data_IF_972558470181
#
_entry.id   IF_972558470181
#
_cell.length_a   1.000
_cell.length_b   1.000
_cell.length_c   1.000
_cell.angle_alpha   90.00
_cell.angle_beta   90.00
_cell.angle_gamma   90.00
#
_symmetry.space_group_name_H-M   'P 1'
#
loop_
_entity.id
_entity.type
_entity.pdbx_description
1 polymer ?
#
# COMPACT_ATOMS: atom_id res chain seq x y z
N UNK A 1 -63.65 16.35 12.25
CA UNK A 1 -62.53 16.19 11.74
C UNK A 1 -62.06 14.98 11.84
N UNK A 2 -62.24 13.90 11.37
CA UNK A 2 -62.16 12.47 10.67
C UNK A 2 -61.03 12.70 10.23
N UNK A 3 -60.39 11.73 11.76
CA UNK A 3 -58.72 11.25 10.94
C UNK A 3 -59.23 9.75 10.14
N UNK A 4 -59.27 9.75 9.15
CA UNK A 4 -59.44 8.82 8.53
C UNK A 4 -58.28 7.69 8.42
N UNK A 5 -58.60 6.62 9.00
CA UNK A 5 -57.75 5.67 9.11
C UNK A 5 -57.67 4.74 8.34
N UNK A 6 -56.04 5.19 7.71
CA UNK A 6 -55.85 4.43 6.26
C UNK A 6 -56.06 3.06 6.75
N UNK A 7 -56.60 2.52 6.09
CA UNK A 7 -57.40 1.21 5.85
C UNK A 7 -55.83 0.39 5.90
N UNK A 8 -55.64 -0.80 6.92
CA UNK A 8 -54.64 -1.95 6.39
C UNK A 8 -54.85 -2.87 5.13
N UNK A 9 -54.50 -2.27 4.48
CA UNK A 9 -54.26 -2.99 3.24
C UNK A 9 -53.44 -4.05 3.36
N UNK A 10 -53.81 -5.35 3.70
CA UNK A 10 -53.06 -6.46 3.70
C UNK A 10 -52.51 -6.62 2.36
N UNK A 11 -51.48 -6.40 2.40
CA UNK A 11 -50.57 -6.88 1.06
C UNK A 11 -50.89 -8.25 0.63
N UNK A 12 -51.44 -8.33 -0.62
CA UNK A 12 -51.48 -9.80 -1.06
C UNK A 12 -50.08 -10.56 -1.37
N UNK A 13 -50.85 -11.74 -0.49
CA UNK A 13 -49.43 -12.78 -0.68
C UNK A 13 -48.63 -12.53 -2.17
N UNK A 14 -49.16 -12.83 -2.66
CA UNK A 14 -48.39 -12.70 -4.28
C UNK A 14 -46.93 -11.16 -3.86
N UNK A 15 -47.38 -10.13 -3.75
CA UNK A 15 -47.31 -8.78 -3.65
C UNK A 15 -46.05 -9.09 -2.05
N UNK A 16 -46.38 -9.82 -1.29
CA UNK A 16 -45.53 -10.05 -0.14
C UNK A 16 -44.12 -11.19 -1.05
N UNK A 17 -44.91 -11.99 -1.49
CA UNK A 17 -43.51 -12.76 -2.68
C UNK A 17 -42.98 -12.38 -3.53
N UNK A 18 -43.33 -11.36 -4.06
CA UNK A 18 -42.78 -10.60 -5.55
C UNK A 18 -41.45 -9.67 -4.86
N UNK A 19 -42.11 -8.72 -3.55
CA UNK A 19 -41.20 -7.90 -2.97
C UNK A 19 -40.15 -8.69 -2.33
N UNK A 20 -40.30 -10.11 -1.59
CA UNK A 20 -39.49 -10.46 -0.65
C UNK A 20 -38.61 -11.28 -2.32
N UNK A 21 -38.77 -11.26 -3.57
CA UNK A 21 -37.95 -12.25 -4.58
C UNK A 21 -36.84 -10.76 -4.95
N UNK A 22 -37.55 -9.29 -4.84
CA UNK A 22 -37.41 -8.73 -5.36
C UNK A 22 -36.06 -8.12 -4.42
N UNK A 23 -36.46 -8.00 -3.26
CA UNK A 23 -35.22 -7.63 -2.18
C UNK A 23 -34.17 -9.01 -2.34
N UNK A 24 -34.50 -10.13 -2.34
CA UNK A 24 -33.17 -11.04 -2.37
C UNK A 24 -32.09 -11.14 -3.85
N UNK A 25 -32.89 -10.62 -5.23
CA UNK A 25 -32.21 -9.81 -6.32
C UNK A 25 -31.56 -8.63 -6.03
N UNK A 26 -31.78 -7.86 -5.17
CA UNK A 26 -31.30 -6.41 -4.98
C UNK A 26 -30.24 -7.30 -4.18
N UNK A 27 -30.70 -8.01 -2.97
CA UNK A 27 -29.33 -8.48 -2.33
C UNK A 27 -28.40 -9.06 -2.84
N UNK A 28 -28.60 -10.07 -4.17
CA UNK A 28 -27.62 -10.42 -4.71
C UNK A 28 -27.01 -9.57 -6.11
N UNK A 29 -27.31 -8.65 -6.63
CA UNK A 29 -26.79 -7.93 -7.02
C UNK A 29 -25.57 -7.32 -6.72
N UNK A 30 -26.10 -6.36 -5.38
CA UNK A 30 -25.47 -5.74 -4.34
C UNK A 30 -24.04 -6.48 -3.99
N UNK A 31 -24.56 -7.88 -3.84
CA UNK A 31 -23.36 -8.61 -3.08
C UNK A 31 -22.07 -8.72 -4.56
N UNK A 32 -22.99 -9.00 -5.38
CA UNK A 32 -21.87 -9.43 -6.88
C UNK A 32 -21.69 -8.02 -7.29
N UNK A 33 -21.87 -7.06 -7.50
CA UNK A 33 -21.35 -5.50 -7.61
C UNK A 33 -20.32 -5.08 -6.54
N UNK A 34 -20.21 -5.52 -5.29
CA UNK A 34 -19.33 -5.66 -4.35
C UNK A 34 -18.22 -6.51 -4.53
N UNK A 35 -18.44 -7.44 -4.61
CA UNK A 35 -17.50 -8.91 -5.23
C UNK A 35 -16.40 -8.36 -6.79
N UNK A 36 -17.19 -7.58 -7.44
CA UNK A 36 -16.41 -7.11 -9.29
C UNK A 36 -15.88 -5.83 -8.17
N UNK A 37 -16.35 -5.02 -7.60
CA UNK A 37 -15.83 -3.64 -7.63
C UNK A 37 -14.83 -3.82 -5.78
N UNK A 38 -14.92 -5.03 -5.24
CA UNK A 38 -13.37 -5.53 -4.22
C UNK A 38 -12.03 -5.49 -4.74
N UNK A 39 -11.44 -5.43 -3.79
CA UNK A 39 -9.96 -5.74 -4.31
C UNK A 39 -9.72 -7.00 -4.61
N UNK A 40 -10.77 -7.69 -3.95
CA UNK A 40 -10.48 -9.56 -4.40
C UNK A 40 -10.93 -9.65 -5.56
N UNK A 41 -11.29 -8.84 -6.54
CA UNK A 41 -11.46 -9.16 -7.96
C UNK A 41 -9.56 -9.29 -8.30
N UNK A 42 -9.07 -8.90 -7.95
CA UNK A 42 -7.55 -8.63 -8.44
C UNK A 42 -6.83 -9.73 -7.42
N UNK A 43 -6.40 -10.36 -8.76
CA UNK A 43 -5.32 -11.69 -8.49
C UNK A 43 -4.07 -11.63 -7.30
N UNK A 44 -3.54 -10.05 -7.49
CA UNK A 44 -1.93 -9.96 -6.80
C UNK A 44 -3.24 -9.93 -5.16
N UNK A 45 -3.49 -9.15 -4.97
CA UNK A 45 -4.55 -8.96 -3.63
C UNK A 45 -4.72 -10.56 -3.27
N UNK A 46 -5.55 -11.31 -3.82
CA UNK A 46 -5.87 -12.47 -3.31
C UNK A 46 -4.78 -13.23 -3.27
N UNK A 47 -3.62 -13.16 -3.95
CA UNK A 47 -2.02 -13.80 -3.11
C UNK A 47 -1.38 -12.94 -2.47
N UNK A 48 -1.88 -12.23 -2.03
CA UNK A 48 -0.84 -11.29 -0.73
C UNK A 48 -1.14 -12.22 0.82
N UNK A 49 -2.40 -12.98 0.45
CA UNK A 49 -2.54 -14.20 1.57
C UNK A 49 -1.15 -14.94 2.07
N UNK A 50 -0.17 -14.96 1.09
CA UNK A 50 1.21 -15.52 1.37
C UNK A 50 1.97 -15.41 2.62
N UNK A 51 1.45 -13.19 2.87
CA UNK A 51 2.08 -13.24 3.81
C UNK A 51 1.52 -12.93 5.44
N UNK A 52 0.24 -13.66 5.14
CA UNK A 52 -0.33 -14.47 6.27
C UNK A 52 -0.14 -15.46 7.37
N UNK A 53 0.43 -14.63 8.69
CA UNK A 53 1.51 -15.75 9.15
C UNK A 53 0.77 -16.96 10.04
N UNK A 54 -0.55 -17.25 9.71
CA UNK A 54 -1.62 -17.90 10.00
C UNK A 54 -1.20 -19.23 8.71
N UNK A 55 -1.15 -18.33 7.48
CA UNK A 55 -0.71 -19.27 6.29
C UNK A 55 -0.18 -19.73 6.13
N UNK A 56 1.30 -19.11 6.18
CA UNK A 56 3.21 -19.57 6.61
C UNK A 56 2.92 -20.56 7.42
N UNK A 57 2.13 -20.82 8.79
CA UNK A 57 2.27 -21.58 9.67
C UNK A 57 1.45 -23.14 9.33
N UNK A 58 0.04 -22.86 8.45
CA UNK A 58 -0.93 -23.78 8.26
C UNK A 58 -0.57 -24.56 6.62
N UNK A 59 -0.77 -23.91 6.07
CA UNK A 59 -0.73 -24.04 4.25
C UNK A 59 0.84 -23.54 3.48
N UNK A 60 1.96 -24.38 4.11
CA UNK A 60 2.85 -24.10 3.66
C UNK A 60 2.96 -23.96 1.97
N UNK A 61 2.74 -25.08 1.22
CA UNK A 61 2.43 -25.23 0.13
C UNK A 61 1.67 -24.11 -0.76
N UNK A 62 0.40 -23.74 -0.64
CA UNK A 62 -0.06 -22.62 -0.60
C UNK A 62 0.00 -21.42 -0.49
N UNK A 63 1.08 -21.10 0.53
CA UNK A 63 1.57 -19.85 0.62
C UNK A 63 2.52 -19.65 -0.14
N UNK A 64 3.54 -20.73 -0.71
CA UNK A 64 4.57 -20.70 -1.69
C UNK A 64 4.55 -20.46 -2.88
N UNK A 65 2.96 -21.25 -3.08
CA UNK A 65 2.19 -20.56 -4.69
C UNK A 65 1.58 -19.25 -4.64
N UNK A 66 1.20 -18.69 -3.79
CA UNK A 66 0.35 -17.59 -3.45
C UNK A 66 2.02 -16.63 -4.01
N UNK A 67 2.64 -16.96 -3.16
CA UNK A 67 4.03 -16.14 -3.05
C UNK A 67 4.88 -16.39 -5.04
N UNK A 68 4.51 -17.41 -5.30
CA UNK A 68 5.38 -17.50 -6.87
C UNK A 68 4.37 -16.73 -7.52
N UNK A 69 3.12 -16.47 -7.07
CA UNK A 69 2.08 -15.77 -8.30
C UNK A 69 2.75 -14.06 -7.98
N UNK A 70 2.38 -13.87 -6.80
CA UNK A 70 3.08 -12.76 -6.17
C UNK A 70 4.33 -11.82 -6.92
N UNK A 71 5.41 -12.39 -7.51
CA UNK A 71 6.24 -12.27 -8.20
C UNK A 71 6.06 -12.80 -9.15
N UNK A 72 5.77 -13.14 -10.08
CA UNK A 72 5.00 -13.47 -11.71
C UNK A 72 4.56 -12.03 -11.97
N UNK A 73 3.45 -11.89 -11.15
CA UNK A 73 3.14 -10.37 -11.10
C UNK A 73 3.98 -9.04 -11.17
N UNK A 74 4.67 -9.44 -10.37
CA UNK A 74 5.83 -8.19 -9.99
C UNK A 74 6.98 -7.83 -11.23
N UNK A 75 7.66 -9.32 -11.53
CA UNK A 75 8.02 -9.66 -12.98
C UNK A 75 7.46 -8.76 -14.04
N UNK A 76 6.26 -9.15 -14.03
CA UNK A 76 5.61 -8.72 -15.22
C UNK A 76 5.42 -7.16 -14.61
N UNK A 77 5.65 -6.09 -13.77
CA UNK A 77 5.58 -5.09 -13.85
C UNK A 77 7.04 -4.66 -13.90
N UNK A 78 7.81 -5.21 -14.32
CA UNK A 78 9.45 -4.54 -14.14
C UNK A 78 10.17 -4.43 -12.84
N UNK A 79 9.26 -5.04 -11.73
CA UNK A 79 9.82 -4.43 -10.27
C UNK A 79 11.03 -5.45 -9.69
N UNK A 80 11.44 -6.19 -10.30
CA UNK A 80 11.63 -7.59 -10.16
C UNK A 80 12.91 -8.19 -11.20
N UNK A 81 13.80 -8.48 -11.14
CA UNK A 81 14.60 -8.81 -12.21
C UNK A 81 14.39 -10.32 -12.14
N UNK A 82 14.51 -11.17 -13.62
CA UNK A 82 14.07 -12.63 -13.86
C UNK A 82 15.29 -12.90 -13.27
N UNK A 83 16.48 -12.66 -12.81
CA UNK A 83 17.43 -13.26 -12.49
C UNK A 83 17.72 -13.33 -10.81
N UNK A 84 16.68 -12.50 -10.28
CA UNK A 84 16.15 -12.88 -8.70
C UNK A 84 15.57 -13.67 -8.81
N UNK A 85 14.45 -13.66 -9.43
CA UNK A 85 13.14 -14.45 -8.99
C UNK A 85 13.40 -16.10 -8.50
N UNK A 86 14.40 -16.81 -8.93
CA UNK A 86 14.12 -18.04 -8.01
C UNK A 86 15.40 -17.69 -7.25
N UNK A 87 16.14 -16.98 -6.80
CA UNK A 87 16.68 -16.55 -5.55
C UNK A 87 15.75 -16.50 -4.05
N UNK A 88 14.81 -15.70 -4.92
CA UNK A 88 13.59 -14.90 -4.11
C UNK A 88 12.93 -16.11 -3.57
N UNK A 89 12.65 -17.12 -4.58
CA UNK A 89 11.53 -18.05 -4.36
C UNK A 89 12.24 -19.43 -3.86
N UNK A 90 13.04 -19.53 -4.03
CA UNK A 90 14.36 -20.31 -2.55
C UNK A 90 13.96 -19.66 -1.31
N UNK A 91 14.72 -18.40 -1.37
CA UNK A 91 14.38 -17.74 0.21
C UNK A 91 13.56 -17.92 0.59
N UNK A 92 12.47 -17.96 0.12
CA UNK A 92 10.76 -18.03 0.94
C UNK A 92 10.79 -19.23 1.36
N UNK A 93 10.55 -20.19 0.24
CA UNK A 93 11.22 -21.57 0.86
C UNK A 93 11.53 -21.67 1.97
N UNK A 94 12.54 -20.98 2.39
CA UNK A 94 13.36 -21.19 3.58
C UNK A 94 12.64 -20.66 4.88
N UNK A 95 12.39 -19.86 4.85
CA UNK A 95 11.93 -18.88 5.37
C UNK A 95 10.66 -19.38 6.19
N UNK A 96 9.76 -19.72 5.09
CA UNK A 96 8.58 -20.63 5.97
C UNK A 96 8.57 -21.74 6.42
N UNK A 97 9.73 -22.53 5.78
CA UNK A 97 10.13 -23.74 6.72
C UNK A 97 10.77 -23.24 8.40
N UNK A 98 11.61 -22.33 8.20
CA UNK A 98 12.39 -22.30 9.28
C UNK A 98 10.95 -21.55 10.23
N UNK A 99 10.42 -20.43 9.95
CA UNK A 99 9.39 -20.18 10.56
C UNK A 99 7.93 -20.65 11.31
N UNK A 100 7.71 -22.14 10.36
CA UNK A 100 7.11 -22.86 11.45
C UNK A 100 7.29 -23.49 12.50
N UNK A 101 8.49 -23.56 13.33
CA UNK A 101 8.96 -23.33 14.60
C UNK A 101 8.86 -22.85 15.65
N UNK A 102 8.37 -21.56 15.15
CA UNK A 102 8.28 -20.70 16.00
C UNK A 102 6.91 -19.92 16.75
N UNK A 103 6.91 -20.13 17.81
CA UNK A 103 5.63 -19.91 18.60
C UNK A 103 4.91 -19.00 18.58
N UNK A 104 5.75 -17.60 17.87
CA UNK A 104 5.18 -16.33 17.74
C UNK A 104 4.06 -16.55 16.62
N UNK A 105 4.17 -17.03 15.73
CA UNK A 105 3.44 -17.11 13.92
C UNK A 105 2.28 -18.21 14.71
N UNK A 106 2.31 -19.32 15.67
CA UNK A 106 1.15 -19.71 15.62
C UNK A 106 0.45 -19.25 16.98
N UNK A 107 0.59 -18.23 17.78
CA UNK A 107 0.19 -17.35 18.64
C UNK A 107 -0.32 -15.86 17.51
N UNK A 108 -0.33 -15.82 16.45
CA UNK A 108 -0.10 -14.32 16.02
C UNK A 108 -2.18 -14.17 15.53
N UNK A 109 -2.03 -13.19 16.57
CA UNK A 109 -3.90 -12.65 16.21
C UNK A 109 -3.91 -11.40 15.27
N UNK A 110 -4.57 -11.34 14.46
CA UNK A 110 -4.39 -9.99 12.94
C UNK A 110 -5.35 -9.24 14.08
N UNK A 111 -5.74 -9.03 15.73
CA UNK A 111 -6.87 -7.99 16.21
C UNK A 111 -5.76 -7.30 16.75
N UNK A 112 -4.37 -7.88 17.61
CA UNK A 112 -3.66 -7.60 18.33
C UNK A 112 -2.28 -7.39 18.09
N UNK A 113 -1.65 -8.36 17.37
CA UNK A 113 -0.18 -8.26 16.68
C UNK A 113 0.12 -7.60 15.36
N UNK A 114 1.30 -6.82 15.22
CA UNK A 114 1.65 -5.85 13.64
C UNK A 114 2.01 -7.11 12.74
N UNK A 115 1.71 -7.49 12.14
CA UNK A 115 2.76 -8.14 10.77
C UNK A 115 3.68 -7.98 10.63
N UNK A 116 3.95 -6.93 10.05
CA UNK A 116 4.97 -5.92 9.68
C UNK A 116 5.94 -6.04 10.64
N UNK A 117 5.57 -5.99 11.83
CA UNK A 117 6.57 -6.14 13.31
C UNK A 117 7.15 -8.10 13.44
N UNK A 118 6.24 -8.54 13.27
CA UNK A 118 6.72 -10.23 13.56
C UNK A 118 7.34 -10.35 11.55
N UNK A 119 7.18 -9.96 10.80
CA UNK A 119 8.36 -10.27 9.52
C UNK A 119 9.37 -9.88 9.30
N UNK A 120 9.37 -8.86 9.92
CA UNK A 120 10.78 -7.83 10.11
C UNK A 120 11.47 -8.53 11.09
N UNK A 121 10.81 -9.15 11.86
CA UNK A 121 11.99 -9.56 13.38
C UNK A 121 12.65 -11.08 12.84
N UNK A 122 11.53 -11.72 11.65
CA UNK A 122 11.91 -12.90 11.60
C UNK A 122 13.00 -12.82 10.05
N UNK A 123 12.81 -11.75 9.19
CA UNK A 123 13.18 -12.10 7.78
C UNK A 123 14.44 -10.71 7.89
N UNK A 124 14.81 -9.99 8.79
CA UNK A 124 15.54 -8.63 8.98
C UNK A 124 17.13 -9.45 9.44
N UNK A 125 16.85 -10.86 10.29
CA UNK A 125 18.40 -10.91 11.48
C UNK A 125 19.48 -11.72 10.33
N UNK A 126 18.79 -11.89 8.98
CA UNK A 126 20.10 -13.00 8.35
C UNK A 126 19.95 -11.66 6.69
N UNK A 127 21.53 -11.78 6.45
CA UNK A 127 21.38 -11.16 5.14
C UNK A 127 21.17 -11.86 4.07
N UNK A 128 21.08 -13.25 4.26
CA UNK A 128 20.39 -14.33 3.30
C UNK A 128 18.67 -14.40 2.93
N UNK A 129 18.02 -13.19 4.12
CA UNK A 129 16.68 -13.11 3.35
C UNK A 129 16.76 -12.03 2.78
N UNK A 130 17.60 -10.74 2.66
CA UNK A 130 17.26 -9.24 2.47
C UNK A 130 16.46 -8.98 1.36
N UNK A 131 16.50 -10.25 -0.19
CA UNK A 131 16.11 -9.94 -1.32
C UNK A 131 14.26 -10.00 -0.84
N UNK A 132 14.20 -11.18 -0.36
CA UNK A 132 12.52 -11.64 -0.22
C UNK A 132 12.25 -10.09 0.65
N UNK A 133 12.95 -9.97 1.90
CA UNK A 133 12.52 -8.67 2.85
C UNK A 133 12.30 -7.62 1.49
N UNK A 134 13.11 -7.31 0.39
CA UNK A 134 12.67 -6.35 -0.06
C UNK A 134 11.45 -6.00 -0.74
N UNK A 135 10.92 -7.55 -1.36
CA UNK A 135 9.50 -7.85 -1.77
C UNK A 135 8.81 -7.22 -1.08
N UNK A 136 8.60 -7.90 -0.10
CA UNK A 136 7.86 -8.40 1.14
C UNK A 136 7.65 -6.74 1.51
N UNK A 137 8.36 -5.84 2.00
CA UNK A 137 8.68 -4.58 2.52
C UNK A 137 7.88 -3.86 1.01
N UNK A 138 7.73 -3.89 -0.57
CA UNK A 138 7.01 -3.38 -1.15
C UNK A 138 5.28 -4.05 -1.14
N UNK A 139 5.25 -5.25 -0.81
CA UNK A 139 4.04 -5.54 -0.79
C UNK A 139 3.38 -4.97 0.44
N UNK A 140 3.89 -5.05 1.47
CA UNK A 140 3.23 -4.35 2.57
C UNK A 140 3.37 -2.68 2.55
N UNK A 141 3.72 -2.25 1.59
CA UNK A 141 3.49 -1.10 1.15
C UNK A 141 2.69 -0.45 0.13
N UNK A 142 2.26 -1.83 -0.49
CA UNK A 142 1.12 -1.85 -2.05
C UNK A 142 -0.23 -1.17 -1.62
N UNK A 143 -0.98 -1.66 0.22
CA UNK A 143 -1.91 -1.23 0.03
C UNK A 143 -2.56 0.01 0.28
N UNK A 144 -1.50 0.99 0.81
CA UNK A 144 -1.35 2.37 1.03
C UNK A 144 -1.85 3.20 -0.14
N UNK A 145 -3.08 2.56 -1.40
CA UNK A 145 -3.43 3.34 -1.99
C UNK A 145 -4.00 4.81 -1.24
N UNK A 146 -4.01 5.84 -2.25
CA UNK A 146 -4.63 7.34 -1.72
C UNK A 146 -5.99 7.48 -1.52
N UNK A 147 -6.97 6.01 -1.66
CA UNK A 147 -8.10 5.57 -1.57
C UNK A 147 -9.04 6.05 0.04
N UNK A 148 -9.95 6.60 0.25
CA UNK A 148 -10.26 7.02 1.56
C UNK A 148 -11.08 6.38 2.32
N UNK A 149 -11.07 5.13 1.43
CA UNK A 149 -11.84 4.01 1.85
C UNK A 149 -11.29 2.73 2.70
N UNK A 150 -10.02 2.52 1.68
CA UNK A 150 -8.87 1.84 2.22
C UNK A 150 -8.59 2.18 3.68
N UNK A 151 -8.19 3.44 3.36
CA UNK A 151 -7.11 4.75 4.66
C UNK A 151 -8.24 3.92 5.85
N UNK A 152 -9.53 3.83 6.12
CA UNK A 152 -10.21 3.84 7.29
C UNK A 152 -9.90 2.28 7.77
N UNK A 153 -9.34 1.02 7.35
CA UNK A 153 -9.08 0.28 7.08
C UNK A 153 -7.53 -0.04 7.88
N UNK A 154 -7.07 1.34 7.84
CA UNK A 154 -5.35 1.20 8.02
C UNK A 154 -5.14 1.93 9.05
N UNK A 155 -4.47 0.71 10.28
CA UNK A 155 -3.53 1.12 11.34
C UNK A 155 -3.01 2.88 11.50
N UNK A 156 -2.37 2.64 10.38
CA UNK A 156 -1.78 4.28 10.09
C UNK A 156 -2.62 4.96 9.22
N UNK A 157 -4.16 5.10 9.67
CA UNK A 157 -5.28 6.37 8.95
C UNK A 157 -4.75 7.67 9.54
N UNK A 158 -4.68 7.47 11.32
CA UNK A 158 -4.00 8.76 11.76
C UNK A 158 -3.38 9.70 11.01
N UNK A 159 -2.35 8.77 10.63
CA UNK A 159 -0.72 9.52 9.75
C UNK A 159 -1.01 9.67 8.47
N UNK A 160 -2.25 8.93 7.55
CA UNK A 160 -2.24 9.11 6.01
C UNK A 160 -3.18 10.52 5.64
N UNK A 161 -2.85 11.78 5.82
CA UNK A 161 -3.89 12.60 5.42
C UNK A 161 -3.20 12.84 3.81
N UNK A 162 -4.59 13.36 2.94
CA UNK A 162 -4.39 13.79 1.92
C UNK A 162 -3.21 14.46 1.58
N UNK A 163 -2.19 14.42 0.26
CA UNK A 163 -1.65 15.31 -0.08
C UNK A 163 -0.36 15.58 0.59
N UNK A 164 0.20 14.80 2.02
CA UNK A 164 1.39 14.88 2.65
C UNK A 164 2.81 14.14 1.52
N UNK A 165 3.60 14.97 1.83
CA UNK A 165 4.81 14.48 1.03
C UNK A 165 5.51 13.06 1.35
N UNK A 166 6.58 12.51 1.09
CA UNK A 166 7.00 11.54 1.86
C UNK A 166 7.70 11.61 3.18
N UNK A 167 8.27 12.47 2.89
CA UNK A 167 9.23 13.39 3.97
C UNK A 167 8.46 13.51 5.24
N UNK A 168 6.64 14.02 5.07
CA UNK A 168 6.05 14.31 6.15
C UNK A 168 5.44 13.22 6.45
N UNK A 169 4.94 12.13 5.85
CA UNK A 169 4.82 10.82 6.39
C UNK A 169 5.99 10.21 7.23
N UNK A 170 7.07 10.18 6.89
CA UNK A 170 8.03 9.57 7.39
C UNK A 170 8.25 10.03 9.05
N UNK A 171 8.28 11.78 8.91
CA UNK A 171 8.56 12.55 9.96
C UNK A 171 7.31 12.14 11.11
N UNK A 172 6.28 11.36 10.56
CA UNK A 172 4.91 11.64 10.98
C UNK A 172 4.96 9.94 12.10
N UNK A 173 5.73 8.98 10.79
CA UNK A 173 5.70 7.79 11.58
C UNK A 173 6.68 7.47 12.17
N UNK A 174 7.64 8.58 12.74
CA UNK A 174 8.78 8.70 13.16
C UNK A 174 8.43 8.98 14.96
N UNK A 175 7.72 10.44 14.67
CA UNK A 175 7.08 10.69 15.96
C UNK A 175 5.93 9.54 16.68
N UNK A 176 5.38 9.29 16.35
CA UNK A 176 4.38 7.65 16.39
C UNK A 176 4.77 6.75 17.45
N UNK A 177 6.04 6.22 16.23
CA UNK A 177 6.62 5.36 17.13
C UNK A 177 7.37 5.76 18.03
N UNK A 178 7.94 6.67 17.98
CA UNK A 178 8.45 6.97 19.40
C UNK A 178 7.62 7.60 20.86
N UNK A 179 6.74 8.20 20.67
CA UNK A 179 5.58 7.89 21.40
C UNK A 179 4.75 6.57 21.83
N UNK A 180 5.26 5.90 21.43
CA UNK A 180 4.54 4.11 21.78
C UNK A 180 5.92 3.57 22.45
N UNK A 181 7.28 3.85 21.92
CA UNK A 181 8.07 3.50 23.19
C UNK A 181 8.24 4.32 23.98
N UNK A 182 7.75 5.20 24.19
CA UNK A 182 7.98 5.59 25.34
C UNK A 182 6.92 5.27 26.59
N UNK A 183 5.80 4.83 26.16
CA UNK A 183 4.63 4.36 26.80
C UNK A 183 3.82 5.46 26.62
N UNK A 184 3.51 5.83 25.44
CA UNK A 184 2.46 7.23 25.13
C UNK A 184 2.76 8.46 25.86
N UNK A 185 1.81 9.61 25.72
CA UNK A 185 2.20 11.03 25.62
C UNK A 185 2.87 11.43 27.20
N UNK A 186 2.38 10.67 28.51
CA UNK A 186 2.78 11.30 29.34
C UNK A 186 4.13 10.84 29.59
N UNK A 187 5.05 9.84 28.97
CA UNK A 187 6.19 9.76 28.78
C UNK A 187 7.11 10.47 28.07
N UNK A 188 6.79 11.25 27.26
CA UNK A 188 7.27 12.50 27.21
C UNK A 188 8.37 13.17 27.28
N UNK A 189 9.11 13.39 27.59
CA UNK A 189 10.12 14.27 28.33
C UNK A 189 10.84 15.21 26.92
N UNK A 190 10.36 16.76 26.93
CA UNK A 190 10.22 17.91 26.50
C UNK A 190 11.91 17.95 26.70
N UNK A 191 13.23 17.47 25.87
CA UNK A 191 14.31 18.14 25.77
C UNK A 191 14.60 19.29 25.12
N UNK A 192 15.84 19.62 25.61
CA UNK A 192 16.46 20.85 25.26
C UNK A 192 16.55 20.65 23.54
N UNK A 193 17.08 19.59 22.97
CA UNK A 193 17.57 19.37 21.50
C UNK A 193 16.10 20.06 21.21
N UNK A 194 15.09 18.76 21.37
CA UNK A 194 13.95 19.09 20.78
C UNK A 194 13.31 20.49 21.01
N UNK A 195 13.08 21.24 21.86
CA UNK A 195 13.24 22.54 21.80
C UNK A 195 14.00 23.40 20.71
N UNK A 196 15.53 22.90 20.37
CA UNK A 196 15.92 23.59 19.27
C UNK A 196 15.93 23.47 18.18
N UNK A 197 15.45 22.10 18.10
CA UNK A 197 15.16 21.67 16.93
C UNK A 197 13.56 22.59 16.34
N UNK A 198 12.60 22.47 17.56
CA UNK A 198 11.67 23.14 17.03
C UNK A 198 11.74 24.74 16.82
N UNK A 199 12.65 25.43 17.34
CA UNK A 199 13.15 26.98 17.19
C UNK A 199 13.91 26.89 16.07
N UNK A 200 14.36 26.21 15.20
CA UNK A 200 14.86 25.96 13.91
C UNK A 200 14.20 25.21 12.63
N UNK A 201 12.87 24.99 13.43
CA UNK A 201 11.99 23.42 12.43
C UNK A 201 11.52 25.18 11.56
N UNK A 202 11.18 26.07 11.48
CA UNK A 202 10.39 27.67 10.71
C UNK A 202 11.61 27.69 9.70
N UNK A 203 12.78 28.18 10.17
CA UNK A 203 13.88 28.30 9.18
C UNK A 203 14.50 27.23 8.30
N UNK A 204 14.67 25.99 8.47
CA UNK A 204 14.69 24.66 7.98
C UNK A 204 13.55 24.63 6.88
N UNK A 205 12.68 24.68 7.19
CA UNK A 205 11.31 25.08 6.53
C UNK A 205 11.16 25.53 5.03
N UNK A 206 11.51 27.21 5.67
CA UNK A 206 11.84 28.22 4.67
C UNK A 206 12.93 27.97 3.81
N UNK A 207 13.65 27.38 3.89
CA UNK A 207 15.12 27.26 3.40
C UNK A 207 14.72 25.66 2.54
N UNK A 208 13.57 24.91 3.06
CA UNK A 208 13.35 23.63 1.81
C UNK A 208 12.18 24.14 0.72
N UNK A 209 11.69 25.01 1.07
CA UNK A 209 10.67 25.79 0.33
C UNK A 209 11.45 26.90 -0.69
N UNK A 210 12.90 27.46 -0.66
CA UNK A 210 13.36 28.20 -1.68
C UNK A 210 14.61 27.26 -1.92
N UNK A 211 15.04 25.63 -2.11
CA UNK A 211 15.50 24.72 -2.62
C UNK A 211 14.48 23.93 -3.45
N UNK A 212 13.08 23.72 -2.96
CA UNK A 212 11.48 23.48 -4.24
C UNK A 212 11.84 24.35 -5.73
N UNK A 213 12.06 25.89 -5.27
CA UNK A 213 11.55 26.66 -6.13
C UNK A 213 12.96 26.92 -7.23
N UNK A 214 13.90 26.79 -6.71
CA UNK A 214 15.02 26.69 -7.73
C UNK A 214 15.06 25.59 -8.23
N UNK A 215 14.99 24.38 -7.66
CA UNK A 215 14.78 23.18 -8.37
C UNK A 215 13.73 22.96 -9.17
N UNK A 216 12.67 23.72 -9.27
CA UNK A 216 11.61 23.27 -10.53
C UNK A 216 11.56 24.66 -11.68
N UNK A 217 12.36 25.66 -11.21
CA UNK A 217 13.22 26.18 -12.10
C UNK A 217 14.17 25.85 -12.93
N UNK A 218 15.46 24.81 -13.04
CA UNK A 218 16.25 24.43 -13.10
C UNK A 218 15.29 23.04 -14.20
N UNK A 219 15.21 22.83 -13.55
CA UNK A 219 13.91 21.33 -14.26
C UNK A 219 13.21 21.81 -15.78
N UNK A 220 12.37 22.94 -15.57
CA UNK A 220 12.41 23.89 -16.94
C UNK A 220 12.92 24.47 -17.38
N UNK A 221 14.14 24.54 -17.36
CA UNK A 221 15.50 25.23 -17.89
C UNK A 221 15.84 23.95 -18.91
N UNK A 222 16.02 22.93 -17.80
CA UNK A 222 16.74 21.66 -18.42
C UNK A 222 15.33 20.94 -19.33
N UNK A 223 14.17 20.78 -19.43
CA UNK A 223 13.12 20.74 -20.06
C UNK A 223 13.23 21.58 -21.76
N UNK A 224 13.44 22.92 -21.45
CA UNK A 224 13.25 23.30 -22.43
C UNK A 224 14.67 23.66 -23.37
N UNK A 225 15.49 23.18 -22.65
CA UNK A 225 16.80 22.75 -23.51
C UNK A 225 16.51 21.18 -23.86
N UNK A 226 16.77 20.61 -23.84
CA UNK A 226 16.06 18.93 -24.26
C UNK A 226 15.09 19.37 -25.24
N UNK A 227 13.67 20.09 -25.36
CA UNK A 227 13.17 19.85 -26.22
C UNK A 227 13.54 21.13 -27.64
N UNK A 228 14.25 21.84 -27.08
CA UNK A 228 15.28 22.80 -28.51
C UNK A 228 16.39 21.81 -28.87
N UNK A 229 17.03 21.01 -28.17
CA UNK A 229 17.97 20.07 -28.95
C UNK A 229 17.05 19.04 -29.89
N UNK A 230 16.12 18.45 -29.54
CA UNK A 230 15.27 17.77 -30.02
C UNK A 230 14.91 18.18 -31.62
N UNK A 231 14.41 19.62 -31.43
CA UNK A 231 13.88 20.20 -32.62
C UNK A 231 15.18 20.35 -33.54
N UNK A 232 16.13 21.00 -33.08
CA UNK A 232 17.49 20.98 -34.23
C UNK A 232 18.17 20.39 -34.51
N UNK A 233 17.93 18.75 -33.54
CA UNK A 233 17.85 17.57 -33.99
C UNK A 233 17.43 17.36 -35.40
N UNK A 234 15.92 17.27 -35.36
CA UNK A 234 14.64 16.95 -36.45
C UNK A 234 14.63 17.59 -37.70
N UNK A 235 15.17 18.79 -37.53
CA UNK A 235 15.49 19.96 -38.48
C UNK A 235 16.79 19.74 -38.88
N UNK A 236 18.13 19.01 -38.51
CA UNK A 236 19.15 18.59 -38.97
C UNK A 236 18.98 17.64 -40.06
N UNK A 237 18.42 16.64 -39.51
CA UNK A 237 17.74 15.30 -40.46
C UNK A 237 17.23 15.02 -41.41
N UNK A 238 16.11 16.47 -41.33
CA UNK A 238 15.80 16.85 -43.23
C UNK A 238 16.49 18.07 -43.71
N UNK A 239 17.66 18.39 -43.55
CA UNK A 239 18.46 19.15 -44.32
C UNK A 239 18.80 18.09 -44.84
N UNK A 240 19.32 17.51 -44.13
CA UNK A 240 20.39 15.77 -44.76
C UNK A 240 19.29 14.86 -45.95
N UNK A 241 18.31 15.10 -45.78
CA UNK A 241 17.21 14.19 -46.76
C UNK A 241 16.96 15.32 -47.79
N UNK A 242 17.42 16.35 -48.16
CA UNK A 242 16.40 17.35 -49.07
C UNK A 242 18.03 17.61 -50.05
N UNK A 243 18.71 17.15 -49.91
CA UNK A 243 20.44 17.17 -50.49
C UNK A 243 20.50 16.15 -51.93
N UNK A 244 19.43 14.95 -51.88
CA UNK A 244 19.38 14.02 -52.62
C UNK A 244 18.63 13.51 -53.84
N UNK A 245 18.34 15.37 -54.80
CA UNK A 245 18.09 15.00 -55.89
C UNK A 245 18.78 15.69 -56.87
#
# INVERSE_FOLDING_TARGET
MEVKLLAEKEASEKAILSFRTECKELVCTFVHKMKEKSPLAYTLVRSLSCIDPNLICKGQDHSIDKFRRVLDILYSCQRVDINECDQIKEEYKKIVQEVQHLSEFKKFRKTEDRVDELLYNSMTGEEMYSRVWNVVRVLLILSHGQASIERRFSVNKEVSTQNLSENSLIARRVIKDHIKSVGGLKGLVVSKELLQSAQVARQKYHTHLEAQKTEKEREKKCLKRKLMEEEVGTLRKDQNTGVGH
#
